data_IF_761967563314
#
_entry.id   IF_761967563314
#
_cell.length_a   1.000
_cell.length_b   1.000
_cell.length_c   1.000
_cell.angle_alpha   90.00
_cell.angle_beta   90.00
_cell.angle_gamma   90.00
#
_symmetry.space_group_name_H-M   'P 1'
#
loop_
_entity.id
_entity.type
_entity.pdbx_description
1 polymer ?
#
# COMPACT_ATOMS: atom_id res chain seq x y z
N UNK A 1 -15.23 -12.37 12.43
CA UNK A 1 -14.02 -11.61 10.84
C UNK A 1 -12.98 -11.07 11.63
N UNK A 2 -11.96 -11.86 11.24
CA UNK A 2 -10.84 -11.39 11.87
C UNK A 2 -10.30 -11.30 10.30
N UNK A 3 -9.64 -10.33 9.65
CA UNK A 3 -8.96 -10.02 8.69
C UNK A 3 -7.71 -8.72 9.37
N UNK A 4 -6.36 -9.04 9.99
CA UNK A 4 -5.37 -8.47 10.49
C UNK A 4 -5.01 -7.69 9.52
N UNK A 5 -5.26 -8.16 8.08
CA UNK A 5 -3.97 -8.85 7.43
C UNK A 5 -3.64 -8.26 6.41
N UNK A 6 -3.95 -6.86 5.80
CA UNK A 6 -4.03 -5.91 4.81
C UNK A 6 -2.88 -4.95 4.94
N UNK A 7 -1.96 -5.10 6.37
CA UNK A 7 -1.42 -4.52 7.14
C UNK A 7 -0.03 -5.28 7.35
N UNK A 8 0.11 -6.48 6.60
CA UNK A 8 1.37 -7.41 6.43
C UNK A 8 3.24 -6.57 6.50
N UNK A 9 2.91 -5.47 5.83
CA UNK A 9 4.51 -4.53 6.42
C UNK A 9 4.33 -4.07 7.69
N UNK A 10 3.74 -4.07 8.35
CA UNK A 10 3.43 -3.30 9.79
C UNK A 10 3.56 -4.11 10.89
N UNK A 11 2.88 -5.61 10.89
CA UNK A 11 3.12 -6.02 11.98
C UNK A 11 3.37 -7.54 11.53
N UNK A 12 4.59 -7.92 10.92
CA UNK A 12 5.69 -9.00 11.13
C UNK A 12 6.67 -9.01 12.38
N UNK A 13 6.35 -10.21 13.54
CA UNK A 13 7.75 -9.85 14.26
C UNK A 13 9.12 -10.11 13.69
N UNK A 14 9.44 -9.37 14.33
CA UNK A 14 10.77 -8.96 13.26
C UNK A 14 11.71 -10.72 13.03
N UNK A 15 12.47 -10.62 12.22
CA UNK A 15 12.74 -11.94 11.45
C UNK A 15 13.79 -12.52 12.43
N UNK A 16 13.98 -11.70 13.24
CA UNK A 16 15.02 -12.85 14.75
C UNK A 16 14.48 -11.88 16.02
N UNK A 17 14.09 -12.88 16.80
CA UNK A 17 13.80 -13.16 18.43
C UNK A 17 14.51 -12.18 18.88
N UNK A 18 14.33 -10.98 19.22
CA UNK A 18 15.41 -9.82 19.86
C UNK A 18 14.45 -8.80 20.90
N UNK A 19 12.98 -9.11 20.38
CA UNK A 19 12.14 -8.40 21.39
C UNK A 19 12.62 -6.15 21.30
N UNK A 20 12.55 -6.67 19.44
CA UNK A 20 12.83 -4.94 19.17
C UNK A 20 11.53 -4.68 18.23
N UNK A 21 10.86 -3.87 17.94
CA UNK A 21 9.58 -3.87 16.76
C UNK A 21 10.37 -3.14 15.59
N UNK A 22 10.80 -4.31 14.62
CA UNK A 22 10.67 -3.51 13.38
C UNK A 22 10.17 -2.80 13.03
N UNK A 23 9.94 -2.21 12.92
CA UNK A 23 10.00 -0.77 11.57
C UNK A 23 10.24 -0.48 10.08
N UNK A 24 9.33 -0.69 9.83
CA UNK A 24 9.96 -0.01 8.20
C UNK A 24 10.12 1.31 7.96
N UNK A 25 11.39 1.24 7.53
CA UNK A 25 11.88 2.88 7.51
C UNK A 25 10.71 4.14 7.18
N UNK A 26 10.25 3.30 5.60
CA UNK A 26 9.67 4.32 4.83
C UNK A 26 8.05 4.71 5.81
N UNK A 27 7.78 3.36 6.80
CA UNK A 27 6.28 3.50 7.40
C UNK A 27 6.63 4.44 8.67
N UNK A 28 7.83 5.04 9.51
CA UNK A 28 8.15 5.84 10.33
C UNK A 28 7.95 7.28 9.72
N UNK A 29 8.28 7.27 8.40
CA UNK A 29 8.58 8.85 7.58
C UNK A 29 6.74 9.18 7.24
N UNK A 30 5.73 8.06 6.83
CA UNK A 30 4.71 8.49 6.93
C UNK A 30 4.01 8.51 8.33
N UNK A 31 4.88 7.99 9.25
CA UNK A 31 4.08 8.04 10.26
C UNK A 31 4.69 9.70 10.87
N UNK A 32 5.78 9.90 10.54
CA UNK A 32 5.79 11.51 11.05
C UNK A 32 5.27 12.77 10.38
N UNK A 33 4.65 12.19 9.25
CA UNK A 33 4.30 13.02 8.28
C UNK A 33 2.41 13.11 9.23
N UNK A 34 2.11 11.75 9.54
CA UNK A 34 0.87 12.11 10.05
C UNK A 34 0.41 12.83 11.04
N UNK A 35 1.77 12.67 11.87
CA UNK A 35 1.95 13.10 13.30
C UNK A 35 1.81 15.02 13.16
N UNK A 36 2.57 15.57 12.16
CA UNK A 36 2.67 16.42 11.61
C UNK A 36 1.38 17.54 11.17
N UNK A 37 0.53 16.61 10.45
CA UNK A 37 -0.41 16.71 10.20
C UNK A 37 -1.34 17.11 10.76
N UNK A 38 -2.07 16.01 12.13
CA UNK A 38 -2.36 15.85 13.06
C UNK A 38 -1.93 17.03 14.28
N UNK A 39 -0.96 17.39 14.31
CA UNK A 39 -0.47 18.82 15.14
C UNK A 39 -0.86 20.10 14.73
N UNK A 40 -1.20 20.64 12.80
CA UNK A 40 -1.92 21.07 12.36
C UNK A 40 -2.87 21.69 12.72
N UNK A 41 -3.64 20.77 12.51
CA UNK A 41 -5.20 20.40 12.50
C UNK A 41 -5.84 21.06 13.96
N UNK A 42 -5.26 20.08 14.63
CA UNK A 42 -5.13 20.30 16.64
C UNK A 42 -4.89 22.11 17.10
N UNK A 43 -3.87 22.94 16.03
CA UNK A 43 -3.76 23.94 16.46
C UNK A 43 -4.97 24.82 16.04
N UNK A 44 -5.70 24.01 14.76
CA UNK A 44 -6.78 24.89 14.24
C UNK A 44 -7.78 24.98 14.98
N UNK A 45 -7.20 23.92 15.65
CA UNK A 45 -8.95 23.93 17.19
C UNK A 45 -9.71 22.30 16.57
N UNK A 46 -9.47 21.52 15.57
CA UNK A 46 -9.85 20.41 15.50
C UNK A 46 -9.15 19.48 16.43
N UNK A 47 -10.13 18.26 17.14
CA UNK A 47 -9.87 17.04 17.04
C UNK A 47 -9.11 16.21 15.54
N UNK A 48 -7.51 15.99 16.36
CA UNK A 48 -6.68 15.11 14.59
C UNK A 48 -6.04 13.83 15.78
N UNK A 49 -6.30 12.81 14.72
CA UNK A 49 -5.39 11.54 15.23
C UNK A 49 -5.01 10.73 13.75
N UNK A 50 -3.35 10.60 13.86
CA UNK A 50 -2.96 9.65 12.89
C UNK A 50 -3.87 8.00 13.14
N UNK A 51 -4.91 7.72 12.10
CA UNK A 51 -5.28 6.23 11.87
C UNK A 51 -3.94 5.00 12.79
N UNK A 52 -4.88 4.16 13.63
CA UNK A 52 -4.33 3.30 13.89
C UNK A 52 -4.45 2.25 12.80
N UNK A 53 -3.30 1.10 12.60
CA UNK A 53 -3.63 -0.23 11.76
C UNK A 53 -4.74 -1.30 12.72
N UNK A 54 -4.75 -1.06 13.67
CA UNK A 54 -5.94 -2.25 14.41
C UNK A 54 -6.43 -1.12 15.70
N UNK A 55 -7.55 -1.50 15.77
CA UNK A 55 -8.64 -2.10 14.67
C UNK A 55 -9.35 -1.16 13.98
N UNK A 56 -8.03 -0.59 13.18
CA UNK A 56 -7.89 0.93 12.09
C UNK A 56 -8.99 1.00 11.05
N UNK A 57 -8.44 1.83 10.17
CA UNK A 57 -8.77 1.65 8.79
C UNK A 57 -8.60 0.68 7.71
N UNK A 58 -9.29 -0.03 7.25
CA UNK A 58 -8.98 -0.38 5.63
C UNK A 58 -8.38 0.48 4.74
N UNK A 59 -6.89 1.00 4.89
CA UNK A 59 -6.29 2.07 3.85
C UNK A 59 -6.43 2.23 2.59
N UNK A 60 -6.40 0.51 1.87
CA UNK A 60 -6.95 0.76 0.35
C UNK A 60 -8.49 1.49 -0.47
N UNK A 61 -9.11 0.86 0.43
CA UNK A 61 -10.58 1.16 0.45
C UNK A 61 -10.90 2.83 0.98
N UNK A 62 -10.16 3.03 1.78
CA UNK A 62 -10.29 4.99 2.14
C UNK A 62 -9.85 5.22 0.73
N UNK A 63 -8.55 4.66 0.62
CA UNK A 63 -8.24 5.36 -0.73
C UNK A 63 -8.66 5.76 -1.83
N UNK A 64 -9.67 4.42 -1.92
CA UNK A 64 -10.41 5.16 -3.13
C UNK A 64 -11.38 5.21 -2.72
N UNK A 65 -12.16 5.41 -1.80
CA UNK A 65 -13.38 6.72 -1.41
C UNK A 65 -12.70 8.20 -0.98
N UNK A 66 -11.58 8.07 -0.74
CA UNK A 66 -11.01 9.76 -0.74
C UNK A 66 -10.31 10.36 -2.07
N UNK A 67 -10.37 9.03 -3.48
CA UNK A 67 -10.70 9.77 -4.60
C UNK A 67 -8.78 9.72 -4.96
N UNK A 68 -8.37 8.92 -4.09
CA UNK A 68 -6.77 8.93 -4.72
C UNK A 68 -6.73 7.24 -5.66
N UNK A 69 -7.46 7.15 -6.07
CA UNK A 69 -7.30 5.52 -7.31
C UNK A 69 -8.37 4.53 -7.51
N UNK A 70 -7.87 3.24 -7.86
CA UNK A 70 -8.83 2.30 -7.89
C UNK A 70 -8.37 1.12 -7.53
N UNK A 71 -8.71 0.15 -6.99
CA UNK A 71 -8.11 -1.33 -6.63
C UNK A 71 -7.98 -2.20 -8.07
N UNK A 72 -6.48 -2.45 -8.09
CA UNK A 72 -5.96 -3.21 -9.45
C UNK A 72 -6.47 -4.56 -9.00
N UNK A 73 -6.12 -5.47 -10.45
CA UNK A 73 -5.90 -6.79 -10.72
C UNK A 73 -4.82 -7.41 -9.73
N UNK A 74 -3.52 -6.61 -8.97
CA UNK A 74 -2.69 -6.85 -7.85
C UNK A 74 -3.26 -6.70 -6.82
N UNK A 75 -4.20 -6.82 -6.31
CA UNK A 75 -5.05 -6.25 -5.05
C UNK A 75 -4.42 -4.80 -3.98
N UNK A 76 -3.86 -3.83 -5.35
CA UNK A 76 -3.42 -2.83 -4.65
C UNK A 76 -3.99 -1.31 -4.95
N UNK A 77 -4.38 -0.39 -4.39
CA UNK A 77 -4.61 0.54 -4.75
C UNK A 77 -3.71 1.54 -6.19
N UNK A 78 -4.39 1.91 -7.25
CA UNK A 78 -3.53 2.58 -8.41
C UNK A 78 -3.81 3.67 -8.31
N UNK A 79 -3.01 4.44 -8.21
CA UNK A 79 -3.01 6.24 -8.70
C UNK A 79 -2.92 6.46 -10.36
N UNK A 80 -3.08 7.35 -10.83
CA UNK A 80 -3.04 7.45 -12.16
C UNK A 80 -1.48 7.85 -12.10
N UNK A 81 -0.41 9.03 -10.68
CA UNK A 81 1.00 9.30 -10.75
C UNK A 81 1.36 8.42 -10.39
N UNK A 82 1.30 7.88 -9.79
CA UNK A 82 2.69 6.31 -9.05
C UNK A 82 1.92 4.97 -9.72
N UNK A 83 0.95 4.59 -9.67
CA UNK A 83 0.44 3.40 -10.18
C UNK A 83 0.16 2.66 -8.62
N UNK A 84 0.31 1.37 -8.38
CA UNK A 84 0.55 0.52 -7.02
C UNK A 84 2.02 0.99 -6.54
N UNK A 85 2.63 1.96 -6.71
CA UNK A 85 3.72 2.15 -5.87
C UNK A 85 3.68 3.18 -5.06
N UNK A 86 2.97 3.17 -4.10
CA UNK A 86 2.27 4.18 -2.88
C UNK A 86 2.26 3.54 -1.54
N UNK A 87 2.75 3.96 -0.66
CA UNK A 87 2.21 3.60 0.54
C UNK A 87 0.79 4.79 1.28
N UNK A 88 0.74 3.78 2.02
CA UNK A 88 -0.64 4.25 2.69
C UNK A 88 -0.68 4.85 4.16
N UNK A 89 -1.20 5.97 4.25
CA UNK A 89 -1.52 6.16 6.03
C UNK A 89 -3.18 7.55 6.27
N UNK A 90 -4.08 7.51 7.02
CA UNK A 90 -4.64 8.10 7.56
C UNK A 90 -4.65 8.97 8.31
N UNK A 91 -4.99 10.44 8.61
CA UNK A 91 -5.60 10.66 10.12
C UNK A 91 -6.96 11.04 9.91
N UNK A 92 -7.61 10.64 11.08
CA UNK A 92 -8.72 10.96 11.43
C UNK A 92 -8.86 12.21 12.08
N UNK A 93 -9.97 13.38 12.02
CA UNK A 93 -10.56 14.42 12.36
C UNK A 93 -11.75 14.70 11.95
N UNK A 94 -12.33 15.72 13.00
CA UNK A 94 -13.28 16.07 12.42
C UNK A 94 -13.41 17.21 12.10
N UNK A 95 -12.44 18.40 11.28
CA UNK A 95 -12.33 19.06 10.74
C UNK A 95 -13.50 18.87 9.37
N UNK A 96 -13.97 19.72 9.02
CA UNK A 96 -15.14 19.94 8.23
C UNK A 96 -14.13 20.59 6.63
N UNK A 97 -14.07 18.85 5.98
CA UNK A 97 -13.45 19.04 4.79
C UNK A 97 -14.17 18.65 3.82
N UNK A 98 -13.82 19.75 2.47
CA UNK A 98 -14.67 18.87 1.17
C UNK A 98 -14.22 17.42 0.37
N UNK A 99 -14.64 16.79 0.37
CA UNK A 99 -14.69 15.69 0.28
C UNK A 99 -14.21 15.64 -1.44
N UNK A 100 -13.34 14.87 -1.65
CA UNK A 100 -13.07 14.94 -3.32
C UNK A 100 -13.66 13.35 -3.85
N UNK A 101 -14.08 13.72 -5.66
CA UNK A 101 -14.94 12.83 -5.84
C UNK A 101 -14.21 11.75 -6.01
N UNK A 102 -14.56 10.70 -6.52
CA UNK A 102 -14.67 9.68 -6.03
C UNK A 102 -14.35 8.97 -7.55
N UNK A 103 -12.88 8.62 -8.11
CA UNK A 103 -12.81 7.96 -9.59
C UNK A 103 -13.57 6.55 -9.54
N UNK A 104 -14.99 6.69 -10.64
CA UNK A 104 -15.77 6.25 -11.24
C UNK A 104 -14.92 5.00 -12.19
N UNK A 105 -14.37 5.67 -12.72
CA UNK A 105 -13.48 4.57 -14.10
C UNK A 105 -12.04 4.63 -13.96
N UNK A 106 -10.86 4.34 -13.82
CA UNK A 106 -9.95 3.66 -14.40
C UNK A 106 -9.49 2.76 -15.43
N UNK A 107 -10.14 2.42 -16.48
CA UNK A 107 -9.99 1.54 -17.06
C UNK A 107 -8.46 0.56 -17.40
N UNK A 108 -7.69 1.30 -16.89
CA UNK A 108 -6.16 0.59 -16.74
C UNK A 108 -6.04 -0.79 -16.68
N UNK A 109 -6.51 -1.79 -15.76
CA UNK A 109 -7.02 -3.16 -15.63
C UNK A 109 -8.05 -4.05 -16.81
N UNK A 110 -8.54 -3.67 -17.78
CA UNK A 110 -9.11 -4.26 -18.67
C UNK A 110 -8.38 -4.83 -19.72
N UNK A 111 -8.33 -6.26 -19.46
CA UNK A 111 -7.32 -6.87 -20.82
C UNK A 111 -6.12 -6.94 -20.30
N UNK A 112 -5.66 -6.17 -19.00
CA UNK A 112 -4.35 -6.28 -18.56
C UNK A 112 -3.89 -7.78 -17.41
N UNK A 113 -3.24 -8.59 -17.77
CA UNK A 113 -2.63 -9.42 -16.78
C UNK A 113 -1.18 -9.36 -16.36
N UNK A 114 -0.88 -8.76 -16.83
CA UNK A 114 0.69 -8.28 -16.38
C UNK A 114 1.22 -9.20 -15.03
N UNK A 115 0.89 -8.10 -14.08
CA UNK A 115 0.93 -8.75 -12.76
C UNK A 115 0.58 -9.82 -12.17
N UNK A 116 -0.91 -10.50 -12.63
CA UNK A 116 -1.37 -11.77 -12.21
C UNK A 116 0.25 -12.52 -13.32
N UNK A 117 0.37 -12.97 -14.44
CA UNK A 117 1.09 -13.62 -15.15
C UNK A 117 2.78 -13.77 -14.51
N UNK A 118 3.05 -12.42 -14.02
CA UNK A 118 4.40 -11.64 -13.00
C UNK A 118 4.21 -12.58 -11.75
N UNK A 119 3.30 -13.08 -11.18
CA UNK A 119 3.09 -13.43 -9.84
C UNK A 119 4.04 -14.42 -9.03
N UNK A 120 5.12 -14.72 -8.69
CA UNK A 120 5.68 -15.53 -8.67
C UNK A 120 4.98 -16.79 -7.75
N UNK A 121 3.73 -16.84 -6.74
CA UNK A 121 3.12 -17.35 -5.86
C UNK A 121 1.93 -18.11 -6.36
N UNK A 122 2.05 -17.69 -7.82
CA UNK A 122 0.05 -17.68 -8.14
C UNK A 122 -0.57 -17.18 -7.45
N UNK A 123 -0.59 -16.46 -6.91
CA UNK A 123 -1.56 -15.54 -5.73
C UNK A 123 -2.71 -15.22 -6.47
N UNK A 124 -2.99 -15.10 -7.32
CA UNK A 124 -4.47 -15.14 -8.80
C UNK A 124 -5.06 -16.07 -9.49
N UNK A 125 -4.51 -17.66 -9.40
CA UNK A 125 -4.79 -18.22 -10.29
C UNK A 125 -6.41 -19.03 -10.04
N UNK A 126 -6.71 -18.21 -8.40
CA UNK A 126 -8.14 -18.70 -8.40
C UNK A 126 -9.39 -17.81 -9.25
N UNK A 127 -9.01 -16.39 -9.55
CA UNK A 127 -9.46 -15.15 -10.04
C UNK A 127 -10.16 -14.74 -8.81
N UNK A 128 -9.33 -14.73 -7.79
CA UNK A 128 -9.32 -13.95 -6.46
C UNK A 128 -8.01 -13.84 -5.96
N UNK A 129 -7.62 -13.05 -5.55
CA UNK A 129 -6.05 -12.70 -5.03
C UNK A 129 -6.19 -13.61 -3.40
N UNK A 130 -5.13 -14.66 -3.33
CA UNK A 130 -4.89 -15.66 -2.21
C UNK A 130 -3.91 -14.48 -1.39
N UNK A 131 -4.17 -15.02 -0.14
CA UNK A 131 -3.38 -13.97 0.30
C UNK A 131 -2.10 -14.81 1.18
N UNK A 132 -2.82 -16.05 1.59
CA UNK A 132 -1.97 -17.36 2.13
C UNK A 132 -0.95 -17.60 1.23
N UNK A 133 -1.27 -17.77 0.39
CA UNK A 133 -0.08 -18.11 -1.04
C UNK A 133 0.80 -16.56 -1.13
N UNK A 134 0.67 -15.54 -1.43
CA UNK A 134 1.41 -14.77 -1.14
C UNK A 134 2.24 -14.38 -0.29
N UNK A 135 1.77 -14.14 1.06
CA UNK A 135 2.47 -14.21 2.06
C UNK A 135 3.37 -15.66 2.56
N UNK A 136 3.23 -16.83 2.30
CA UNK A 136 4.33 -17.87 2.54
C UNK A 136 5.30 -17.50 1.55
N UNK A 137 5.02 -17.56 0.23
CA UNK A 137 5.90 -17.32 -0.87
C UNK A 137 7.15 -15.84 -0.58
N UNK A 138 6.13 -14.72 -0.36
CA UNK A 138 7.05 -13.16 0.21
C UNK A 138 7.71 -13.91 1.64
N UNK A 139 7.77 -14.26 2.87
CA UNK A 139 8.30 -14.88 3.88
C UNK A 139 9.33 -15.48 3.20
N UNK A 140 9.08 -16.92 2.38
CA UNK A 140 10.26 -18.24 2.15
C UNK A 140 11.27 -16.97 0.99
N UNK A 141 11.27 -16.02 0.59
CA UNK A 141 11.31 -15.53 -0.16
C UNK A 141 12.47 -14.19 -0.24
N UNK A 142 12.42 -13.71 1.12
CA UNK A 142 13.02 -12.58 1.70
C UNK A 142 14.04 -12.40 1.21
N UNK A 143 14.93 -11.12 0.61
CA UNK A 143 16.29 -11.17 0.49
C UNK A 143 17.13 -10.15 1.33
N UNK A 144 18.00 -10.80 2.02
CA UNK A 144 18.47 -9.97 2.81
C UNK A 144 19.26 -8.52 2.07
N UNK A 145 19.11 -7.64 2.90
CA UNK A 145 20.17 -6.67 2.40
C UNK A 145 21.12 -6.20 3.21
N UNK A 146 20.85 -7.32 4.14
CA UNK A 146 22.12 -6.22 5.49
C UNK A 146 21.19 -6.87 6.96
N UNK A 147 22.32 -6.65 7.90
CA UNK A 147 21.53 -7.54 8.97
C UNK A 147 20.22 -6.46 9.74
N UNK A 148 20.01 -5.37 9.18
CA UNK A 148 18.53 -4.82 9.66
C UNK A 148 17.42 -4.81 8.37
N UNK A 149 17.85 -4.91 6.94
CA UNK A 149 16.73 -4.36 5.65
C UNK A 149 16.96 -6.09 5.39
N UNK A 150 15.82 -6.01 4.90
CA UNK A 150 15.36 -7.46 3.58
C UNK A 150 14.50 -6.59 2.57
N UNK A 151 14.51 -7.28 1.48
CA UNK A 151 13.43 -6.26 0.61
C UNK A 151 12.36 -7.90 0.36
N UNK A 152 10.79 -7.59 0.27
CA UNK A 152 10.02 -8.49 0.01
C UNK A 152 9.60 -8.19 -1.05
N UNK A 153 8.92 -9.46 -1.55
CA UNK A 153 8.49 -9.33 -3.20
C UNK A 153 7.51 -8.33 -3.25
N UNK A 154 8.06 -7.55 -4.45
CA UNK A 154 7.14 -6.49 -4.91
C UNK A 154 7.07 -6.76 -6.66
N UNK A 155 6.89 -7.54 -6.97
CA UNK A 155 6.90 -7.90 -8.67
C UNK A 155 5.56 -7.64 -9.15
N UNK A 156 4.40 -8.16 -8.75
CA UNK A 156 3.49 -7.53 -8.83
C UNK A 156 3.00 -6.07 -9.32
N UNK A 157 4.06 -5.48 -8.16
CA UNK A 157 3.69 -3.44 -8.38
C UNK A 157 5.00 -3.55 -9.45
N UNK A 158 5.98 -3.72 -9.45
CA UNK A 158 6.59 -3.54 -10.11
C UNK A 158 6.80 -3.96 -11.65
N UNK A 159 5.93 -4.69 -11.92
CA UNK A 159 5.63 -5.10 -13.86
C UNK A 159 4.79 -4.12 -13.44
N UNK A 160 3.98 -3.44 -12.68
CA UNK A 160 2.28 -2.67 -12.91
C UNK A 160 2.79 -1.82 -13.85
N UNK A 161 2.39 -1.71 -15.04
CA UNK A 161 2.58 -0.50 -16.67
C UNK A 161 2.05 1.06 -15.86
N UNK A 162 1.36 1.10 -14.69
CA UNK A 162 0.14 2.15 -14.37
C UNK A 162 1.37 2.91 -14.03
N UNK A 163 1.12 4.59 -13.72
CA UNK A 163 1.80 5.65 -13.45
C UNK A 163 2.45 6.48 -13.68
N UNK A 164 2.32 7.48 -14.09
CA UNK A 164 3.11 8.77 -14.43
C UNK A 164 4.64 8.39 -14.39
N UNK A 165 4.79 8.12 -13.24
CA UNK A 165 6.08 8.00 -12.43
C UNK A 165 7.30 7.18 -13.58
N UNK A 166 6.34 6.20 -14.10
CA UNK A 166 7.04 5.27 -14.81
C UNK A 166 7.65 6.05 -16.55
N UNK A 167 7.16 6.65 -17.00
CA UNK A 167 7.87 8.01 -17.68
C UNK A 167 8.51 8.56 -17.56
N UNK A 168 8.77 8.63 -16.38
CA UNK A 168 10.33 9.63 -15.68
C UNK A 168 11.42 9.25 -15.88
N UNK A 169 11.54 7.45 -15.63
CA UNK A 169 12.13 6.96 -15.20
C UNK A 169 12.66 6.41 -16.37
N UNK A 170 12.11 5.76 -17.75
CA UNK A 170 12.72 5.26 -18.82
C UNK A 170 11.81 6.06 -19.67
N UNK A 171 12.74 6.57 -20.56
CA UNK A 171 12.19 7.32 -21.71
C UNK A 171 11.61 6.37 -22.91
N UNK A 172 11.05 5.18 -22.41
CA UNK A 172 9.93 4.19 -22.93
C UNK A 172 8.72 4.05 -22.91
N UNK A 173 8.21 4.70 -23.46
CA UNK A 173 6.74 4.20 -23.37
C UNK A 173 6.54 2.54 -23.81
N UNK A 174 5.76 1.85 -22.49
CA UNK A 174 5.14 1.16 -22.63
C UNK A 174 3.85 0.46 -22.93
N UNK A 175 3.47 -0.18 -24.23
CA UNK A 175 2.31 0.17 -24.92
C UNK A 175 1.14 0.11 -24.38
#
# INVERSE_FOLDING_TARGET
>A
MEDPILDLWLHLPSWKDQGKPSRAFEDEILRGISLRLSFLLEREGYWAEPAHYEPGLYLKEAGVLAGLGMIGRNNLLITEEYGSRIRLRAVNTNALLRPDPIIESLDYCRGCHICVDACPANAFDTGKYDREACLNYCQANLKELSQYSVLWCMECSNVCPIGRDRLSLNGTQHP
#
